data_IF_866655249718
#
_entry.id   IF_866655249718
#
_cell.length_a   1.000
_cell.length_b   1.000
_cell.length_c   1.000
_cell.angle_alpha   90.00
_cell.angle_beta   90.00
_cell.angle_gamma   90.00
#
_symmetry.space_group_name_H-M   'P 1'
#
loop_
_entity.id
_entity.type
_entity.pdbx_description
1 polymer ?
#
# COMPACT_ATOMS: atom_id res chain seq x y z
N UNK A 1 0.65 74.53 -36.64
CA UNK A 1 -0.21 73.95 -35.76
C UNK A 1 0.48 73.33 -34.33
N UNK A 2 0.71 73.99 -33.48
CA UNK A 2 1.49 73.82 -32.10
C UNK A 2 2.70 72.87 -31.79
N UNK A 3 3.99 73.27 -31.51
CA UNK A 3 4.97 73.00 -30.40
C UNK A 3 4.33 72.56 -28.82
N UNK A 4 5.44 72.15 -28.26
CA UNK A 4 5.93 71.87 -26.79
C UNK A 4 5.29 70.74 -25.73
N UNK A 5 6.14 70.14 -25.23
CA UNK A 5 6.41 70.15 -24.22
C UNK A 5 5.57 68.46 -23.26
N UNK A 6 5.87 67.81 -22.40
CA UNK A 6 7.04 68.34 -21.51
C UNK A 6 7.63 66.48 -20.85
N UNK A 7 8.57 66.61 -20.60
CA UNK A 7 9.38 65.52 -19.60
C UNK A 7 9.48 65.99 -18.00
N UNK A 8 9.10 65.03 -17.30
CA UNK A 8 9.38 64.76 -15.87
C UNK A 8 9.41 63.37 -15.84
N UNK A 9 9.91 62.91 -14.67
CA UNK A 9 11.18 63.10 -14.07
C UNK A 9 11.13 62.26 -12.96
N UNK A 10 11.99 61.61 -12.51
CA UNK A 10 12.90 60.47 -11.12
C UNK A 10 11.58 61.10 -9.93
N UNK A 11 11.96 59.82 -9.26
CA UNK A 11 12.29 60.09 -8.03
C UNK A 11 11.87 58.61 -6.91
N UNK A 12 13.57 58.33 -6.38
CA UNK A 12 14.07 57.32 -5.26
C UNK A 12 13.57 57.42 -4.46
N UNK A 13 12.98 56.68 -3.15
CA UNK A 13 13.00 56.36 -1.84
C UNK A 13 13.57 55.24 -1.37
N UNK A 14 14.98 55.27 -1.30
CA UNK A 14 15.26 54.21 -0.07
C UNK A 14 14.90 54.42 1.23
N UNK A 15 15.30 53.68 2.38
CA UNK A 15 15.56 54.25 3.76
C UNK A 15 14.86 54.64 4.84
N UNK A 16 14.24 53.80 5.96
CA UNK A 16 13.56 54.09 7.04
C UNK A 16 13.69 52.77 7.53
N UNK A 17 14.90 51.82 8.35
CA UNK A 17 14.96 52.33 9.65
C UNK A 17 14.27 51.25 10.85
N UNK A 18 15.06 49.83 11.14
CA UNK A 18 15.42 49.64 12.71
C UNK A 18 14.12 49.27 13.62
N UNK A 19 14.63 48.13 14.23
CA UNK A 19 14.98 47.99 15.98
C UNK A 19 13.17 46.99 15.67
N UNK A 20 12.95 45.74 16.54
CA UNK A 20 14.66 45.25 17.41
C UNK A 20 13.69 43.77 18.28
N UNK A 21 14.71 43.19 19.03
CA UNK A 21 14.33 42.43 20.42
C UNK A 21 14.64 40.96 19.63
N UNK A 22 16.31 40.70 20.07
CA UNK A 22 16.36 39.30 20.61
C UNK A 22 15.91 38.72 22.07
N UNK A 23 15.32 37.79 22.12
CA UNK A 23 15.39 37.25 23.53
C UNK A 23 16.36 36.01 23.52
N UNK A 24 17.29 35.36 24.06
CA UNK A 24 17.86 34.26 24.75
C UNK A 24 16.98 33.07 25.35
N UNK A 25 16.79 31.88 24.83
CA UNK A 25 16.28 31.15 26.34
C UNK A 25 17.52 30.06 26.58
N UNK A 26 17.21 30.36 27.79
CA UNK A 26 19.21 29.76 28.56
C UNK A 26 18.88 28.13 28.04
N UNK A 27 20.30 27.58 28.26
CA UNK A 27 20.86 26.02 28.94
C UNK A 27 19.94 26.09 30.31
N UNK A 28 19.45 24.57 29.85
CA UNK A 28 18.69 24.13 31.13
C UNK A 28 19.83 22.16 31.38
N UNK A 29 20.46 22.44 31.84
CA UNK A 29 21.20 21.02 32.06
C UNK A 29 20.83 20.35 33.38
N UNK A 30 19.81 19.22 33.26
CA UNK A 30 19.48 18.38 34.31
C UNK A 30 20.61 17.30 34.34
N UNK A 31 21.93 17.09 34.76
CA UNK A 31 22.39 15.55 35.40
C UNK A 31 22.13 15.10 36.24
N UNK A 32 21.77 13.72 36.51
CA UNK A 32 21.91 13.04 37.82
C UNK A 32 21.53 11.51 37.83
N UNK A 33 21.60 10.78 38.52
CA UNK A 33 23.07 9.74 37.97
C UNK A 33 22.43 8.31 38.19
N UNK A 34 23.32 7.18 37.75
CA UNK A 34 23.62 6.05 38.25
C UNK A 34 21.94 5.21 37.67
N UNK A 35 22.03 4.43 37.26
CA UNK A 35 21.49 3.34 37.14
C UNK A 35 22.29 1.71 36.84
N UNK A 36 22.27 0.71 37.36
CA UNK A 36 22.86 -0.27 37.45
C UNK A 36 23.35 -1.01 36.39
N UNK A 37 24.75 -1.80 36.26
CA UNK A 37 24.90 -2.50 35.25
C UNK A 37 23.72 -3.90 34.81
N UNK A 38 23.25 -3.74 33.79
CA UNK A 38 22.14 -4.85 33.79
C UNK A 38 23.48 -5.67 33.01
N UNK A 39 23.43 -6.83 33.59
CA UNK A 39 23.76 -8.31 32.97
C UNK A 39 23.52 -8.49 31.78
N UNK A 40 24.88 -8.49 30.80
CA UNK A 40 25.02 -8.90 29.72
C UNK A 40 25.15 -10.57 29.10
N UNK A 41 23.99 -11.26 29.97
CA UNK A 41 24.44 -12.72 29.98
C UNK A 41 22.57 -13.42 29.26
N UNK A 42 22.41 -12.87 28.66
CA UNK A 42 20.87 -13.97 28.07
C UNK A 42 20.61 -13.67 26.38
N UNK A 43 21.21 -13.17 25.88
CA UNK A 43 21.63 -12.62 24.21
C UNK A 43 21.53 -14.17 23.33
N UNK A 44 20.98 -15.35 23.82
CA UNK A 44 20.78 -16.12 22.79
C UNK A 44 19.73 -17.26 22.87
N UNK A 45 18.68 -17.22 23.54
CA UNK A 45 17.06 -17.13 22.88
C UNK A 45 17.09 -16.02 21.81
N UNK A 46 16.98 -16.70 20.62
CA UNK A 46 16.39 -17.42 20.08
C UNK A 46 15.02 -16.74 19.19
N UNK A 47 15.05 -16.67 17.88
CA UNK A 47 14.10 -16.49 16.98
C UNK A 47 13.00 -16.81 16.62
N UNK A 48 12.82 -18.17 17.36
CA UNK A 48 11.63 -18.95 17.12
C UNK A 48 10.94 -18.81 18.30
N UNK A 49 11.59 -17.86 19.77
CA UNK A 49 10.62 -17.73 20.79
C UNK A 49 8.97 -16.56 19.99
N UNK A 50 9.84 -16.00 19.50
CA UNK A 50 9.20 -14.57 19.08
C UNK A 50 7.87 -14.92 18.38
N UNK A 51 8.18 -16.34 17.39
CA UNK A 51 6.94 -16.80 16.62
C UNK A 51 5.33 -17.50 17.11
N UNK A 52 6.44 -18.12 18.10
CA UNK A 52 5.56 -19.08 18.38
C UNK A 52 4.30 -18.00 20.04
N UNK A 53 4.90 -17.29 20.60
CA UNK A 53 4.78 -16.36 21.16
C UNK A 53 3.27 -15.56 20.11
N UNK A 54 3.69 -15.21 19.25
CA UNK A 54 2.57 -14.42 18.40
C UNK A 54 1.74 -15.34 17.85
N UNK A 55 1.92 -16.76 17.88
CA UNK A 55 0.81 -17.99 17.63
C UNK A 55 -0.01 -18.01 18.83
N UNK A 56 0.59 -18.22 20.15
CA UNK A 56 -0.14 -18.21 21.25
C UNK A 56 -1.10 -17.16 21.51
N UNK A 57 -0.68 -15.87 21.24
CA UNK A 57 -1.95 -14.34 21.10
C UNK A 57 -2.81 -14.49 20.59
N UNK A 58 -3.20 -15.15 18.99
CA UNK A 58 -3.34 -15.62 18.02
C UNK A 58 -4.30 -16.16 18.70
N UNK A 59 -4.17 -17.68 19.47
CA UNK A 59 -5.29 -18.71 20.39
C UNK A 59 -5.91 -18.28 20.92
N UNK A 60 -4.96 -17.43 22.15
CA UNK A 60 -5.65 -16.46 23.47
C UNK A 60 -7.03 -15.57 22.59
N UNK A 61 -6.86 -14.84 21.85
CA UNK A 61 -7.69 -13.83 20.78
C UNK A 61 -9.28 -14.58 20.41
N UNK A 62 -8.53 -16.06 19.70
CA UNK A 62 -9.60 -16.45 19.43
C UNK A 62 -10.71 -17.24 20.79
N UNK A 63 -9.92 -17.47 21.42
CA UNK A 63 -10.93 -18.17 22.91
C UNK A 63 -11.43 -16.88 23.42
N UNK A 64 -11.24 -15.95 23.92
CA UNK A 64 -11.73 -14.96 24.13
C UNK A 64 -12.79 -14.28 23.50
N UNK A 65 -12.81 -14.18 22.00
CA UNK A 65 -13.62 -14.59 21.04
C UNK A 65 -14.80 -15.02 20.96
N UNK A 66 -14.43 -16.35 21.49
CA UNK A 66 -15.37 -17.61 21.75
C UNK A 66 -16.06 -17.42 23.13
N UNK A 67 -15.19 -17.12 23.91
CA UNK A 67 -15.89 -17.11 25.82
C UNK A 67 -17.67 -16.02 25.60
N UNK A 68 -17.64 -14.85 24.98
CA UNK A 68 -18.18 -13.79 24.97
C UNK A 68 -19.82 -14.37 24.40
N UNK A 69 -20.92 -14.35 24.65
CA UNK A 69 -21.96 -14.56 24.32
C UNK A 69 -22.43 -13.54 23.64
N UNK A 70 -21.76 -12.16 23.22
CA UNK A 70 -22.27 -11.06 22.82
C UNK A 70 -21.27 -10.98 21.63
N UNK A 71 -21.50 -11.30 20.75
CA UNK A 71 -20.02 -11.19 19.40
C UNK A 71 -20.05 -10.07 19.21
N UNK A 72 -18.97 -9.51 19.27
CA UNK A 72 -18.97 -8.06 17.95
C UNK A 72 -18.28 -8.51 17.11
N UNK A 73 -18.61 -7.90 15.83
CA UNK A 73 -18.10 -8.28 14.59
C UNK A 73 -16.70 -7.75 14.56
N UNK A 74 -16.17 -6.86 15.15
CA UNK A 74 -15.00 -6.21 14.89
C UNK A 74 -13.49 -7.47 16.18
N UNK A 75 -14.26 -7.77 17.05
CA UNK A 75 -13.21 -8.52 17.74
C UNK A 75 -12.97 -10.07 17.24
N UNK A 76 -13.97 -10.59 16.17
CA UNK A 76 -14.00 -11.60 15.38
C UNK A 76 -13.06 -11.60 14.71
N UNK A 77 -11.92 -10.27 14.14
CA UNK A 77 -11.95 -9.79 13.11
C UNK A 77 -10.42 -10.15 13.47
N UNK A 78 -10.65 -9.20 14.42
CA UNK A 78 -9.17 -9.03 15.03
C UNK A 78 -8.39 -9.75 15.70
N UNK A 79 -9.56 -11.20 16.53
CA UNK A 79 -8.65 -12.56 16.54
C UNK A 79 -8.09 -13.15 15.25
N UNK A 80 -9.42 -13.38 14.25
CA UNK A 80 -8.64 -14.04 13.15
C UNK A 80 -7.62 -13.17 12.65
N UNK A 81 -7.58 -11.87 12.56
CA UNK A 81 -6.30 -11.47 11.90
C UNK A 81 -5.17 -11.76 13.03
N UNK A 82 -5.03 -12.00 14.18
CA UNK A 82 -4.05 -12.30 15.07
C UNK A 82 -3.48 -14.04 14.56
N UNK A 83 -4.56 -14.05 14.76
CA UNK A 83 -4.47 -16.09 14.87
C UNK A 83 -3.40 -16.71 13.43
N UNK A 84 -4.17 -15.97 12.50
CA UNK A 84 -3.65 -16.03 10.88
C UNK A 84 -1.81 -15.50 10.96
N UNK A 85 -1.92 -14.40 11.54
CA UNK A 85 -0.52 -13.60 11.82
C UNK A 85 0.27 -14.86 12.54
N UNK A 86 -0.24 -15.20 13.56
CA UNK A 86 0.50 -16.51 14.19
C UNK A 86 0.76 -17.51 13.45
N UNK A 87 -0.08 -18.17 13.00
CA UNK A 87 -0.01 -19.03 11.88
C UNK A 87 0.98 -19.09 10.92
N UNK A 88 1.19 -18.06 10.13
CA UNK A 88 2.00 -17.17 8.98
C UNK A 88 3.57 -17.95 9.94
N UNK A 89 3.73 -17.19 10.94
CA UNK A 89 4.73 -17.02 11.55
C UNK A 89 5.68 -18.46 11.73
N UNK A 90 4.73 -19.03 12.27
CA UNK A 90 4.71 -20.79 12.43
C UNK A 90 4.29 -21.75 11.55
N UNK A 91 4.19 -21.12 10.09
CA UNK A 91 4.16 -21.79 8.64
C UNK A 91 5.12 -22.79 8.80
N UNK A 92 6.52 -22.90 8.68
CA UNK A 92 7.74 -23.41 9.28
C UNK A 92 8.22 -24.62 10.38
N UNK A 93 7.04 -24.70 11.10
CA UNK A 93 7.00 -24.94 12.54
C UNK A 93 5.84 -25.82 12.71
N UNK A 94 5.37 -27.22 11.70
CA UNK A 94 4.39 -27.59 12.13
C UNK A 94 4.22 -28.25 13.73
N UNK A 95 5.17 -28.57 14.46
CA UNK A 95 5.51 -28.85 16.05
C UNK A 95 4.51 -27.97 16.88
N UNK A 96 5.04 -26.55 16.61
CA UNK A 96 4.42 -25.22 17.28
C UNK A 96 2.72 -25.51 17.26
N UNK A 97 2.64 -25.56 15.79
CA UNK A 97 1.08 -25.93 15.16
C UNK A 97 0.48 -26.80 16.16
N UNK A 98 1.19 -27.98 16.52
CA UNK A 98 0.42 -29.23 16.90
C UNK A 98 0.26 -29.09 18.14
N UNK A 99 1.11 -28.29 18.67
CA UNK A 99 1.38 -28.39 20.38
C UNK A 99 0.19 -26.98 20.82
N UNK A 100 -1.01 -26.44 19.76
CA UNK A 100 -2.32 -25.71 20.19
C UNK A 100 -2.73 -26.36 21.04
N UNK A 101 -3.25 -25.66 22.01
CA UNK A 101 -3.83 -26.85 22.93
C UNK A 101 -5.97 -26.56 22.60
N UNK A 102 -6.31 -25.53 22.24
CA UNK A 102 -7.23 -25.30 22.15
C UNK A 102 -7.81 -25.41 20.59
N UNK A 103 -7.50 -26.65 20.05
CA UNK A 103 -7.95 -26.70 18.62
C UNK A 103 -9.55 -26.61 18.12
N UNK A 104 -9.82 -27.49 19.03
CA UNK A 104 -11.30 -27.43 18.53
C UNK A 104 -12.87 -25.94 18.97
N UNK A 105 -12.06 -24.98 19.89
CA UNK A 105 -12.20 -24.04 19.64
C UNK A 105 -12.66 -22.59 18.76
N UNK A 106 -11.09 -23.00 18.19
CA UNK A 106 -10.21 -22.67 17.04
C UNK A 106 -11.14 -23.17 15.72
N UNK A 107 -11.36 -24.43 15.64
CA UNK A 107 -12.22 -25.03 14.35
C UNK A 107 -13.86 -24.71 14.25
N UNK A 108 -14.73 -23.93 15.81
CA UNK A 108 -15.71 -23.70 15.65
C UNK A 108 -15.62 -22.37 15.44
N UNK A 109 -14.47 -21.64 15.71
CA UNK A 109 -14.40 -20.21 15.37
C UNK A 109 -14.08 -20.33 13.76
N UNK A 110 -13.27 -20.53 13.11
CA UNK A 110 -13.02 -20.59 11.59
C UNK A 110 -14.38 -20.89 10.97
N UNK A 111 -15.08 -21.91 11.58
CA UNK A 111 -16.48 -22.47 10.98
C UNK A 111 -17.55 -20.89 10.98
N UNK A 112 -17.59 -20.33 12.28
CA UNK A 112 -17.84 -19.33 12.37
C UNK A 112 -17.59 -17.45 11.37
N UNK A 113 -16.34 -17.80 11.23
CA UNK A 113 -15.62 -16.81 10.06
C UNK A 113 -16.29 -17.14 9.01
N UNK A 114 -16.12 -18.43 8.11
CA UNK A 114 -16.40 -19.28 7.18
C UNK A 114 -17.67 -18.60 6.79
N UNK A 115 -18.57 -18.12 7.64
CA UNK A 115 -20.01 -17.41 7.45
C UNK A 115 -19.91 -16.41 6.33
N UNK A 116 -18.58 -15.61 6.96
CA UNK A 116 -18.80 -14.23 5.73
C UNK A 116 -18.06 -14.53 4.50
N UNK A 117 -18.82 -14.30 3.58
CA UNK A 117 -17.49 -14.38 2.23
C UNK A 117 -16.43 -14.01 1.68
N UNK A 118 -16.13 -12.63 2.34
CA UNK A 118 -14.98 -11.75 2.46
C UNK A 118 -13.85 -12.73 2.85
N UNK A 119 -14.01 -13.75 3.59
CA UNK A 119 -12.98 -14.54 4.25
C UNK A 119 -12.35 -15.22 3.90
N UNK A 120 -13.07 -15.72 2.62
CA UNK A 120 -12.93 -17.13 2.22
C UNK A 120 -11.42 -17.36 1.77
N UNK A 121 -10.77 -16.64 1.12
CA UNK A 121 -9.51 -16.38 0.73
C UNK A 121 -8.92 -16.73 1.65
N UNK A 122 -8.71 -16.28 2.73
CA UNK A 122 -8.28 -15.77 4.48
C UNK A 122 -7.52 -17.16 4.81
N UNK A 123 -9.09 -17.83 4.91
CA UNK A 123 -9.59 -19.05 5.42
C UNK A 123 -8.89 -20.30 4.93
N UNK A 124 -9.14 -20.15 3.25
CA UNK A 124 -8.09 -21.60 2.58
C UNK A 124 -6.25 -21.29 2.73
N UNK A 125 -6.22 -20.16 2.64
CA UNK A 125 -4.79 -19.75 3.40
C UNK A 125 -4.04 -20.19 4.41
N UNK A 126 -4.95 -19.89 5.29
CA UNK A 126 -5.38 -20.47 6.77
C UNK A 126 -4.90 -21.69 7.21
N UNK A 127 -5.96 -22.76 6.49
CA UNK A 127 -6.38 -24.12 6.05
C UNK A 127 -4.65 -24.53 5.57
N UNK A 128 -4.73 -24.03 4.18
CA UNK A 128 -2.87 -24.65 3.83
C UNK A 128 -2.13 -25.14 4.67
N UNK A 129 -1.92 -23.70 5.86
CA UNK A 129 -0.93 -23.81 6.67
C UNK A 129 -1.40 -24.56 7.58
N UNK A 130 -2.42 -25.02 8.49
CA UNK A 130 -2.82 -25.71 9.25
C UNK A 130 -2.83 -27.32 8.88
N UNK A 131 -3.15 -27.50 7.91
CA UNK A 131 -2.98 -28.42 7.49
C UNK A 131 -1.04 -29.34 7.41
N UNK A 132 -0.19 -28.66 7.54
CA UNK A 132 1.32 -28.94 7.68
C UNK A 132 1.17 -30.10 9.11
N UNK A 133 0.33 -29.58 9.95
CA UNK A 133 0.37 -29.77 10.82
C UNK A 133 -0.67 -31.56 11.25
N UNK A 134 -0.01 -32.65 11.66
CA UNK A 134 -0.81 -33.67 12.05
C UNK A 134 -1.98 -34.08 12.62
N UNK A 135 -2.22 -32.80 13.78
CA UNK A 135 -3.59 -33.07 14.42
C UNK A 135 -4.22 -31.94 13.67
N UNK A 136 -3.93 -30.81 13.18
CA UNK A 136 -5.01 -30.05 12.87
C UNK A 136 -5.69 -31.02 11.15
N UNK A 137 -4.81 -31.96 10.80
CA UNK A 137 -5.78 -32.31 9.39
C UNK A 137 -6.59 -33.55 9.43
N UNK A 138 -6.30 -33.97 11.16
CA UNK A 138 -7.66 -34.70 11.10
C UNK A 138 -8.76 -34.05 11.40
N UNK A 139 -8.51 -32.53 11.99
CA UNK A 139 -9.88 -32.16 12.63
C UNK A 139 -10.46 -31.26 11.11
N UNK A 140 -9.50 -30.93 10.24
CA UNK A 140 -9.78 -30.60 8.93
C UNK A 140 -10.70 -31.48 7.97
N UNK A 141 -10.59 -32.56 8.00
CA UNK A 141 -10.97 -33.97 7.50
C UNK A 141 -12.89 -33.96 8.19
N UNK A 142 -12.29 -33.77 9.44
CA UNK A 142 -13.71 -33.36 10.17
C UNK A 142 -14.39 -31.79 10.56
N UNK A 143 -14.04 -31.17 9.64
CA UNK A 143 -14.07 -29.77 9.94
C UNK A 143 -15.77 -29.53 9.57
N UNK A 144 -16.54 -28.65 10.25
CA UNK A 144 -17.79 -28.10 10.03
C UNK A 144 -18.81 -27.59 8.57
N UNK A 145 -19.63 -27.89 8.48
CA UNK A 145 -19.97 -27.67 6.78
C UNK A 145 -19.60 -26.36 6.21
N UNK A 146 -19.81 -25.61 6.98
CA UNK A 146 -19.74 -23.95 6.54
C UNK A 146 -18.21 -23.93 6.36
N UNK A 147 -17.02 -24.43 6.78
CA UNK A 147 -15.50 -24.61 5.98
C UNK A 147 -15.53 -25.53 5.21
N UNK A 148 -16.20 -26.53 5.18
CA UNK A 148 -16.35 -27.24 3.84
C UNK A 148 -16.42 -27.08 2.48
N UNK A 149 -17.81 -25.97 2.94
CA UNK A 149 -18.12 -25.22 1.30
C UNK A 149 -16.95 -23.90 0.92
N UNK A 150 -16.37 -23.30 2.10
CA UNK A 150 -15.15 -22.23 1.26
C UNK A 150 -14.01 -23.55 0.64
N UNK A 151 -14.33 -24.60 1.01
CA UNK A 151 -12.83 -25.41 0.72
C UNK A 151 -13.28 -25.92 -0.46
N UNK A 152 -14.17 -26.16 -0.97
CA UNK A 152 -15.17 -26.96 -2.22
C UNK A 152 -15.41 -25.79 -3.54
N UNK A 153 -15.24 -24.05 -2.90
CA UNK A 153 -15.07 -23.19 -3.81
C UNK A 153 -13.62 -22.98 -3.82
N UNK A 154 -12.92 -23.47 -3.41
CA UNK A 154 -11.36 -22.89 -3.37
C UNK A 154 -10.56 -24.29 -4.09
N UNK A 155 -9.84 -23.80 -5.19
CA UNK A 155 -8.55 -24.48 -6.10
C UNK A 155 -8.33 -26.23 -5.44
N UNK A 156 -9.05 -27.06 -6.11
CA UNK A 156 -9.05 -28.53 -5.15
C UNK A 156 -7.86 -28.50 -4.74
N UNK A 157 -8.31 -29.00 -3.39
CA UNK A 157 -6.88 -29.26 -1.85
C UNK A 157 -6.70 -30.93 -2.54
N UNK A 158 -5.83 -31.25 -3.83
CA UNK A 158 -5.28 -32.01 -4.37
C UNK A 158 -4.52 -32.78 -3.32
N UNK A 159 -4.60 -33.35 -2.72
CA UNK A 159 -3.33 -34.54 -2.12
C UNK A 159 -1.98 -34.45 -2.78
N UNK A 160 -1.26 -33.76 -2.40
CA UNK A 160 0.09 -33.23 -2.81
C UNK A 160 0.71 -33.86 -2.07
N UNK A 161 1.74 -34.77 -2.01
CA UNK A 161 2.87 -35.71 -1.06
C UNK A 161 3.72 -34.59 -0.66
N UNK A 162 4.34 -34.44 0.42
CA UNK A 162 4.43 -33.62 0.95
C UNK A 162 6.15 -32.93 0.78
N UNK A 163 6.46 -33.12 -0.49
CA UNK A 163 7.67 -32.95 -1.55
C UNK A 163 7.44 -31.45 -2.16
N UNK A 164 5.85 -30.71 -2.70
CA UNK A 164 6.00 -30.06 -3.33
C UNK A 164 4.75 -28.51 -3.04
N UNK A 165 4.95 -28.47 -2.06
CA UNK A 165 3.89 -27.66 -1.66
C UNK A 165 4.42 -26.04 -1.56
N UNK A 166 6.00 -26.21 -1.48
CA UNK A 166 6.90 -24.99 -1.36
C UNK A 166 6.44 -24.20 -3.01
N UNK A 167 6.33 -25.07 -4.37
CA UNK A 167 6.20 -24.59 -5.51
C UNK A 167 4.68 -24.23 -5.59
N UNK A 168 3.58 -25.23 -5.44
CA UNK A 168 2.28 -24.71 -5.66
C UNK A 168 1.75 -23.62 -5.26
N UNK A 169 2.47 -22.95 -3.68
CA UNK A 169 1.59 -21.80 -3.00
C UNK A 169 2.35 -20.18 -3.89
N UNK A 170 2.94 -20.63 -4.68
CA UNK A 170 3.52 -19.79 -5.71
C UNK A 170 2.76 -19.31 -6.70
N UNK A 171 2.24 -20.52 -7.20
CA UNK A 171 0.76 -20.14 -8.45
C UNK A 171 -0.61 -19.36 -7.98
N UNK A 172 -0.33 -18.64 -7.05
CA UNK A 172 -1.65 -17.72 -6.68
C UNK A 172 -2.26 -17.28 -8.07
N UNK A 173 -3.74 -17.54 -7.79
CA UNK A 173 -4.90 -17.18 -8.50
C UNK A 173 -4.15 -15.81 -8.38
N UNK A 174 -4.46 -15.03 -9.76
CA UNK A 174 -4.09 -14.08 -9.78
C UNK A 174 -5.36 -12.90 -9.33
N UNK A 175 -5.24 -11.85 -8.44
CA UNK A 175 -6.67 -11.78 -7.70
C UNK A 175 -6.42 -10.74 -9.01
N UNK A 176 -8.48 -10.61 -9.20
CA UNK A 176 -8.74 -9.61 -10.12
C UNK A 176 -8.26 -8.04 -10.69
N UNK A 177 -7.80 -8.32 -11.39
CA UNK A 177 -6.57 -6.98 -12.32
C UNK A 177 -7.95 -5.94 -11.71
N UNK A 178 -7.51 -5.20 -11.04
CA UNK A 178 -8.46 -4.24 -10.75
C UNK A 178 -8.39 -3.18 -12.43
N UNK A 179 -8.89 -2.59 -12.72
CA UNK A 179 -8.79 -1.51 -13.76
C UNK A 179 -8.49 -0.19 -13.59
N UNK A 180 -7.67 0.25 -14.29
CA UNK A 180 -7.56 1.66 -14.22
C UNK A 180 -8.43 2.65 -13.68
N UNK A 181 -7.78 3.16 -13.21
CA UNK A 181 -9.10 4.44 -12.55
C UNK A 181 -9.47 5.34 -14.23
N UNK A 182 -10.25 5.47 -14.65
CA UNK A 182 -11.17 6.53 -15.47
C UNK A 182 -10.92 7.53 -15.57
N UNK A 183 -10.73 8.53 -16.81
CA UNK A 183 -10.41 9.59 -17.12
C UNK A 183 -11.94 10.23 -16.14
N UNK A 184 -10.95 11.62 -15.56
CA UNK A 184 -12.09 12.39 -14.81
C UNK A 184 -12.05 11.62 -13.53
N UNK A 185 -11.61 10.77 -13.11
CA UNK A 185 -12.73 9.84 -11.97
C UNK A 185 -11.73 10.71 -10.85
N UNK A 186 -12.90 10.88 -9.76
CA UNK A 186 -12.68 11.52 -8.34
C UNK A 186 -12.27 10.00 -7.43
N UNK A 187 -10.47 10.14 -6.75
CA UNK A 187 -10.46 8.97 -6.12
C UNK A 187 -9.54 9.21 -5.07
N UNK A 188 -9.73 8.48 -4.23
CA UNK A 188 -8.70 8.16 -2.85
C UNK A 188 -7.94 7.21 -3.26
N UNK A 189 -6.77 7.40 -3.28
CA UNK A 189 -5.26 6.09 -3.15
C UNK A 189 -5.42 5.36 -1.96
N UNK A 190 -5.73 4.44 -1.51
CA UNK A 190 -5.63 3.32 -0.89
C UNK A 190 -4.34 2.14 -1.03
N UNK A 191 -3.54 2.27 -0.17
CA UNK A 191 -2.55 1.12 -0.02
C UNK A 191 -2.88 -0.27 0.18
N UNK A 192 -3.21 -1.05 -0.87
CA UNK A 192 -4.16 -2.55 0.18
C UNK A 192 -3.76 -2.97 1.00
N UNK A 193 -1.89 -3.32 1.15
CA UNK A 193 -1.86 -4.10 2.36
C UNK A 193 -2.07 -3.48 3.59
N UNK A 194 -1.27 -2.10 4.16
CA UNK A 194 -1.78 -1.06 5.31
C UNK A 194 -3.30 -0.87 5.49
N UNK A 195 -3.67 -0.95 4.41
CA UNK A 195 -5.39 0.05 4.31
C UNK A 195 -5.03 1.20 4.41
N UNK A 196 -3.92 2.21 4.10
CA UNK A 196 -4.03 3.54 4.21
C UNK A 196 -3.94 4.34 3.00
N UNK A 197 -4.16 5.56 3.36
CA UNK A 197 -4.47 6.32 2.55
C UNK A 197 -3.18 7.44 2.02
N UNK A 198 -2.88 7.11 0.93
CA UNK A 198 -2.57 8.43 0.18
C UNK A 198 -2.86 9.98 0.39
N UNK A 199 -1.52 11.11 1.13
CA UNK A 199 -2.26 12.12 1.79
C UNK A 199 -1.38 13.23 1.12
N UNK A 200 -1.19 14.20 0.74
CA UNK A 200 -0.56 15.00 1.01
C UNK A 200 -0.99 16.11 1.53
N UNK A 201 0.37 16.39 2.99
CA UNK A 201 -0.13 16.93 4.20
C UNK A 201 1.74 18.31 3.84
N UNK A 202 1.18 19.41 4.87
CA UNK A 202 2.18 20.45 4.42
C UNK A 202 2.34 20.05 6.03
N UNK A 203 4.01 19.61 5.84
CA UNK A 203 5.01 19.81 7.52
C UNK A 203 6.07 20.60 7.50
N UNK A 204 5.84 21.44 7.87
CA UNK A 204 7.40 22.35 8.33
C UNK A 204 7.52 23.65 7.48
N UNK A 205 6.35 23.80 6.91
CA UNK A 205 6.50 25.12 5.57
C UNK A 205 6.66 24.07 4.02
N UNK A 206 7.15 22.47 4.14
CA UNK A 206 7.06 21.73 2.87
C UNK A 206 5.51 20.99 2.62
N UNK A 207 5.54 20.95 1.30
CA UNK A 207 4.35 19.78 1.06
C UNK A 207 5.06 18.40 0.90
N UNK A 208 4.26 17.53 1.36
CA UNK A 208 5.31 16.13 1.59
C UNK A 208 3.57 15.12 0.94
N UNK A 209 4.22 13.92 0.64
CA UNK A 209 3.29 12.68 0.68
C UNK A 209 3.41 11.91 1.56
N UNK A 210 2.48 11.53 2.25
CA UNK A 210 2.58 10.82 3.50
C UNK A 210 2.08 9.74 3.96
N UNK A 211 1.62 8.53 4.20
CA UNK A 211 0.07 7.87 4.62
C UNK A 211 -0.99 7.80 5.66
N UNK A 212 -1.76 7.49 5.57
CA UNK A 212 -2.75 8.13 6.96
C UNK A 212 -3.79 7.30 7.17
N UNK A 213 -4.44 7.14 8.10
CA UNK A 213 -5.32 5.73 8.34
C UNK A 213 -7.04 6.00 7.43
N UNK A 214 -6.86 7.69 7.17
CA UNK A 214 -8.20 8.49 7.24
C UNK A 214 -7.90 8.86 5.58
N UNK A 215 -8.89 8.76 4.77
CA UNK A 215 -9.20 9.59 3.05
C UNK A 215 -9.05 11.08 3.50
N UNK A 216 -8.10 11.92 3.20
CA UNK A 216 -7.92 13.02 3.76
C UNK A 216 -7.10 14.20 2.44
N UNK A 217 -7.10 13.40 0.78
CA UNK A 217 -6.02 13.69 -0.31
C UNK A 217 -7.27 13.11 -1.14
N UNK A 218 -8.06 14.01 -2.06
CA UNK A 218 -8.70 13.72 -3.45
C UNK A 218 -8.35 14.19 -4.29
N UNK A 219 -8.12 13.16 -5.48
CA UNK A 219 -7.34 13.01 -6.39
C UNK A 219 -8.26 12.99 -7.98
N UNK A 220 -7.99 13.98 -8.86
CA UNK A 220 -8.80 13.66 -10.12
C UNK A 220 -7.85 13.04 -10.75
N UNK A 221 -8.19 12.18 -11.50
CA UNK A 221 -7.34 11.22 -12.29
C UNK A 221 -7.48 11.78 -14.21
N UNK A 222 -6.67 11.74 -14.62
CA UNK A 222 -5.54 12.31 -15.71
C UNK A 222 -5.71 11.16 -16.67
N UNK A 223 -6.26 10.32 -17.46
CA UNK A 223 -5.42 9.64 -18.60
C UNK A 223 -4.97 9.97 -19.30
N UNK A 224 -3.91 9.62 -19.20
CA UNK A 224 -2.59 10.39 -20.22
C UNK A 224 -3.08 9.55 -22.03
N UNK A 225 -3.58 9.65 -22.82
CA UNK A 225 -3.92 9.34 -24.53
C UNK A 225 -2.69 9.41 -24.63
N UNK A 226 -1.83 8.20 -25.13
CA UNK A 226 -1.07 7.69 -26.03
C UNK A 226 -1.35 8.26 -26.72
N UNK A 227 -0.41 10.15 -27.15
CA UNK A 227 -0.07 10.68 -28.44
C UNK A 227 0.08 9.50 -29.39
N UNK A 228 -0.63 8.89 -30.22
CA UNK A 228 -0.20 8.13 -31.35
C UNK A 228 0.40 9.37 -32.13
N UNK A 229 1.93 9.20 -32.13
CA UNK A 229 2.25 9.64 -32.60
C UNK A 229 2.30 9.12 -33.97
N UNK A 230 1.21 10.62 -34.65
CA UNK A 230 1.56 10.04 -35.96
C UNK A 230 2.68 9.59 -36.83
N UNK A 231 2.72 8.48 -37.14
CA UNK A 231 3.85 7.80 -37.73
C UNK A 231 2.56 8.38 -39.13
N UNK A 232 2.89 9.59 -39.50
CA UNK A 232 2.59 10.24 -40.94
C UNK A 232 4.15 9.75 -41.28
N UNK A 233 3.41 8.33 -41.47
CA UNK A 233 4.04 7.39 -43.07
C UNK A 233 3.34 8.13 -43.99
N UNK A 234 3.72 9.86 -44.58
CA UNK A 234 3.88 9.90 -46.03
C UNK A 234 4.42 8.84 -46.57
N UNK A 235 3.97 8.26 -47.49
CA UNK A 235 3.92 7.55 -48.85
C UNK A 235 2.84 6.64 -48.88
N UNK A 236 1.69 6.87 -50.24
CA UNK A 236 0.85 5.54 -50.47
C UNK A 236 -0.34 5.77 -50.71
N UNK A 237 -0.72 6.71 -51.82
CA UNK A 237 -2.00 6.78 -51.92
C UNK A 237 -2.08 5.25 -52.44
N UNK A 238 -3.91 5.05 -52.11
CA UNK A 238 -4.57 4.11 -52.47
C UNK A 238 -4.59 2.48 -52.93
N UNK A 239 -5.61 1.61 -51.72
CA UNK A 239 -6.71 1.34 -52.83
C UNK A 239 -7.75 0.93 -51.85
N UNK A 240 -8.79 1.31 -51.75
CA UNK A 240 -10.12 0.57 -51.09
C UNK A 240 -10.26 -0.64 -50.91
N UNK A 241 -10.31 -1.58 -49.61
CA UNK A 241 -10.91 -2.33 -49.40
C UNK A 241 -11.66 -2.37 -47.74
N UNK A 242 -13.09 -2.49 -47.97
CA UNK A 242 -13.91 -2.21 -46.48
C UNK A 242 -13.92 -3.94 -46.53
N UNK A 243 -13.16 -3.93 -45.17
CA UNK A 243 -12.87 -5.31 -44.25
C UNK A 243 -13.60 -4.60 -42.95
N UNK A 244 -14.83 -4.98 -43.10
CA UNK A 244 -15.40 -5.00 -41.55
C UNK A 244 -14.97 -5.96 -40.52
N UNK A 245 -13.39 -5.67 -39.75
CA UNK A 245 -12.93 -7.32 -39.07
C UNK A 245 -13.06 -6.31 -37.59
N UNK A 246 -14.27 -7.32 -36.76
CA UNK A 246 -14.32 -7.06 -35.40
C UNK A 246 -13.06 -7.58 -34.36
N UNK A 247 -12.34 -6.29 -34.26
CA UNK A 247 -10.95 -6.21 -33.67
C UNK A 247 -11.28 -6.52 -32.11
N UNK A 248 -11.75 -7.44 -31.50
CA UNK A 248 -12.08 -8.07 -30.38
C UNK A 248 -10.22 -7.81 -30.17
N UNK A 249 -9.87 -6.97 -29.48
CA UNK A 249 -8.11 -6.63 -28.81
C UNK A 249 -8.29 -7.47 -27.45
N UNK A 250 -7.89 -8.68 -27.65
CA UNK A 250 -7.92 -9.75 -26.40
C UNK A 250 -6.35 -9.53 -26.49
N UNK A 251 -5.46 -9.59 -25.13
CA UNK A 251 -4.65 -9.95 -24.46
C UNK A 251 -3.62 -8.99 -23.69
N UNK A 252 -3.60 -8.04 -23.69
CA UNK A 252 -2.45 -7.44 -23.07
C UNK A 252 -3.04 -6.44 -22.56
N UNK A 253 -3.17 -6.08 -21.22
CA UNK A 253 -4.10 -5.35 -20.28
C UNK A 253 -3.18 -4.05 -20.84
N UNK A 254 -3.38 -3.15 -21.46
CA UNK A 254 -2.68 -2.24 -21.78
C UNK A 254 -2.86 -1.45 -20.53
N UNK A 255 -1.54 -1.13 -20.45
CA UNK A 255 -1.34 -0.54 -18.73
C UNK A 255 -1.35 0.97 -19.27
N UNK A 256 -2.81 1.78 -18.28
CA UNK A 256 -3.12 2.78 -18.15
C UNK A 256 -1.81 3.72 -17.72
N UNK A 257 -2.20 4.90 -18.79
CA UNK A 257 -0.99 5.91 -18.31
C UNK A 257 -1.71 7.12 -17.46
N UNK A 258 -1.92 7.61 -16.62
CA UNK A 258 -2.06 8.55 -15.82
C UNK A 258 -1.64 9.57 -14.74
N UNK A 259 -2.31 10.91 -14.60
CA UNK A 259 -1.82 11.69 -14.04
C UNK A 259 -2.57 11.82 -12.88
N UNK A 260 -2.47 12.27 -11.74
CA UNK A 260 -3.51 12.73 -10.25
C UNK A 260 -3.39 14.03 -10.36
N UNK A 261 -3.95 14.79 -10.09
CA UNK A 261 -4.56 16.11 -9.98
C UNK A 261 -4.94 16.41 -8.17
N UNK A 262 -4.51 16.72 -7.81
CA UNK A 262 -5.04 16.71 -6.09
C UNK A 262 -5.67 18.30 -6.34
N UNK A 263 -7.15 17.80 -5.90
CA UNK A 263 -8.23 18.34 -5.55
C UNK A 263 -8.43 19.54 -4.07
N UNK A 264 -7.67 18.69 -3.12
CA UNK A 264 -7.13 19.72 -1.50
C UNK A 264 -6.55 20.49 -1.48
N UNK A 265 -6.38 21.06 -0.07
CA UNK A 265 -5.46 21.65 0.94
C UNK A 265 -4.14 20.66 0.94
N UNK A 266 -3.03 20.60 1.02
CA UNK A 266 -1.85 22.16 0.52
C UNK A 266 -2.14 22.76 -0.62
N UNK A 267 -2.48 21.83 -1.73
CA UNK A 267 -2.33 21.92 -3.64
C UNK A 267 -3.15 21.62 -3.98
N UNK A 268 -4.30 22.48 -4.30
CA UNK A 268 -4.93 22.41 -5.30
C UNK A 268 -4.47 22.53 -6.40
N UNK A 269 -5.08 21.58 -7.86
CA UNK A 269 -5.40 22.11 -9.00
C UNK A 269 -3.64 21.82 -9.14
N UNK A 270 -2.93 20.77 -8.48
CA UNK A 270 -1.73 20.83 -8.53
C UNK A 270 -1.03 18.87 -8.47
N UNK A 271 -0.77 18.71 -9.55
CA UNK A 271 -0.31 16.90 -9.92
C UNK A 271 0.61 16.97 -9.44
N UNK A 272 0.68 15.70 -8.73
CA UNK A 272 1.05 14.38 -7.79
C UNK A 272 2.48 14.15 -9.03
N UNK A 273 3.16 14.58 -8.68
CA UNK A 273 4.89 14.15 -9.48
C UNK A 273 5.76 13.72 -8.60
N UNK A 274 7.08 12.97 -8.84
CA UNK A 274 8.65 12.47 -8.61
C UNK A 274 8.95 13.77 -8.71
N UNK A 275 9.86 14.12 -7.33
CA UNK A 275 10.75 15.57 -8.00
C UNK A 275 12.68 14.79 -7.19
N UNK A 276 13.54 15.24 -7.90
CA UNK A 276 14.48 14.70 -6.95
C UNK A 276 14.84 16.37 -6.45
N UNK A 277 15.34 16.45 -5.03
CA UNK A 277 15.71 17.50 -4.43
C UNK A 277 17.27 17.67 -4.68
N UNK A 278 17.21 19.11 -5.16
CA UNK A 278 18.37 19.65 -5.72
C UNK A 278 18.83 20.10 -4.29
N UNK A 279 20.76 20.27 -4.22
CA UNK A 279 21.35 20.42 -3.53
C UNK A 279 22.48 19.33 -2.50
N UNK A 280 22.62 19.58 -1.42
CA UNK A 280 23.20 19.02 -0.42
C UNK A 280 22.38 17.57 0.11
N UNK A 281 21.11 17.42 -0.54
CA UNK A 281 21.05 15.98 0.17
C UNK A 281 20.70 15.05 -1.07
N UNK A 282 21.58 15.39 -1.99
CA UNK A 282 22.14 14.33 -3.13
C UNK A 282 22.88 14.21 -2.43
N UNK A 283 24.09 14.65 -1.61
CA UNK A 283 25.26 14.15 -1.24
C UNK A 283 25.10 12.54 0.28
N UNK A 284 23.74 13.08 0.50
CA UNK A 284 23.22 12.12 1.88
C UNK A 284 22.59 10.70 1.14
N UNK A 285 22.78 10.66 -0.11
CA UNK A 285 21.28 9.88 -0.83
C UNK A 285 20.12 9.63 -0.68
N UNK A 286 19.94 11.42 -0.59
CA UNK A 286 18.19 11.98 -1.22
C UNK A 286 17.65 11.11 -2.38
N UNK A 287 17.04 10.30 -2.09
CA UNK A 287 16.47 9.73 -3.10
C UNK A 287 15.01 10.64 -4.06
N UNK A 288 14.62 9.79 -4.77
CA UNK A 288 13.58 10.67 -5.26
C UNK A 288 11.79 10.62 -4.20
N UNK A 289 11.76 11.47 -4.22
CA UNK A 289 10.18 11.85 -3.36
C UNK A 289 9.06 12.25 -4.37
N UNK A 290 7.59 12.13 -3.73
CA UNK A 290 6.88 11.97 -4.30
C UNK A 290 5.87 13.30 -3.66
N UNK A 291 5.74 14.46 -5.00
CA UNK A 291 5.33 15.93 -4.22
C UNK A 291 3.98 16.01 -5.44
N UNK A 292 3.23 17.12 -5.00
CA UNK A 292 2.20 18.19 -5.68
C UNK A 292 2.60 19.19 -6.01
N UNK A 293 3.36 19.10 -7.06
CA UNK A 293 3.95 20.26 -7.42
C UNK A 293 4.11 20.73 -8.63
N UNK A 294 3.40 19.93 -9.85
CA UNK A 294 3.45 20.50 -11.74
C UNK A 294 2.10 21.05 -11.20
N UNK A 295 2.13 22.20 -12.09
CA UNK A 295 0.44 22.84 -12.76
C UNK A 295 -0.14 22.33 -13.74
N UNK A 296 0.76 21.03 -14.58
CA UNK A 296 0.71 20.45 -15.71
C UNK A 296 1.10 19.08 -15.74
N UNK A 297 0.02 18.26 -16.65
CA UNK A 297 0.35 17.16 -16.75
C UNK A 297 1.31 16.96 -17.86
N UNK A 298 2.80 16.39 -17.07
CA UNK A 298 3.78 16.12 -18.27
C UNK A 298 4.37 14.82 -17.73
N UNK A 299 5.84 14.71 -18.25
CA UNK A 299 6.42 13.27 -18.14
C UNK A 299 6.67 12.97 -16.13
N UNK A 300 6.74 14.43 -15.87
CA UNK A 300 6.90 14.17 -14.09
C UNK A 300 6.20 14.07 -13.78
N UNK A 301 4.76 13.96 -13.67
CA UNK A 301 3.39 14.06 -13.25
C UNK A 301 2.94 12.42 -13.72
N UNK A 302 3.65 12.11 -14.56
CA UNK A 302 2.89 10.48 -15.11
C UNK A 302 3.16 9.11 -14.46
N UNK A 303 2.12 8.76 -14.30
CA UNK A 303 2.56 7.20 -13.88
C UNK A 303 1.81 6.32 -14.37
N UNK A 304 2.47 4.64 -14.53
CA UNK A 304 2.10 3.82 -15.00
C UNK A 304 1.34 2.96 -14.23
N UNK A 305 -0.15 2.77 -14.24
CA UNK A 305 -0.70 1.76 -13.68
C UNK A 305 -0.45 0.33 -14.46
N UNK A 306 -0.05 -0.54 -13.60
CA UNK A 306 0.29 -1.84 -13.98
C UNK A 306 -0.06 -3.08 -13.51
N UNK A 307 0.20 -3.70 -13.41
CA UNK A 307 -0.45 -5.41 -13.07
C UNK A 307 -0.61 -5.05 -11.42
N UNK A 308 -1.61 -5.98 -10.98
CA UNK A 308 -1.96 -6.38 -9.67
C UNK A 308 -2.26 -4.42 -9.16
N UNK A 309 -2.71 -3.44 -9.78
CA UNK A 309 -2.81 -1.92 -9.22
C UNK A 309 -1.56 -1.35 -8.60
N UNK A 310 -0.37 -1.87 -9.24
CA UNK A 310 1.05 -0.97 -9.27
C UNK A 310 1.35 0.13 -9.76
N UNK A 311 1.65 1.43 -9.59
CA UNK A 311 1.87 2.64 -9.46
C UNK A 311 3.56 2.46 -9.85
N UNK A 312 3.96 2.31 -10.94
CA UNK A 312 5.33 3.17 -11.57
C UNK A 312 5.56 4.83 -12.22
N UNK A 313 5.79 5.85 -11.91
CA UNK A 313 6.82 6.93 -12.02
C UNK A 313 7.16 6.57 -13.08
N UNK A 314 6.88 7.56 -14.09
CA UNK A 314 7.25 7.15 -15.72
C UNK A 314 8.73 7.69 -15.62
N UNK A 315 8.96 8.91 -15.55
CA UNK A 315 10.23 9.58 -15.61
C UNK A 315 11.26 9.05 -14.64
N UNK A 316 11.47 8.39 -13.87
CA UNK A 316 12.22 8.18 -12.83
C UNK A 316 11.85 6.28 -12.90
N UNK A 317 11.29 6.02 -13.37
CA UNK A 317 10.78 3.76 -13.45
C UNK A 317 10.97 3.68 -12.04
N UNK A 318 10.91 3.93 -11.10
CA UNK A 318 10.75 3.81 -9.46
C UNK A 318 9.16 3.76 -8.76
N UNK A 319 8.93 2.45 -8.84
CA UNK A 319 7.97 2.20 -8.17
C UNK A 319 7.11 3.00 -6.91
N UNK A 320 5.94 3.25 -6.40
CA UNK A 320 5.20 3.71 -5.16
C UNK A 320 5.54 2.81 -4.18
N UNK A 321 6.34 2.54 -3.39
CA UNK A 321 5.87 1.63 -2.33
C UNK A 321 5.93 2.01 -0.68
N UNK A 322 5.26 1.26 0.01
CA UNK A 322 4.75 1.58 1.26
C UNK A 322 6.07 0.40 1.92
N UNK A 323 6.57 0.91 2.85
CA UNK A 323 7.46 -0.22 3.68
C UNK A 323 6.25 -0.49 4.62
N UNK A 324 6.34 -1.84 4.94
CA UNK A 324 5.44 -2.51 6.01
C UNK A 324 5.82 -2.38 7.14
N UNK A 325 7.44 -1.84 7.70
CA UNK A 325 7.68 -1.64 8.72
C UNK A 325 7.76 -0.20 9.26
N UNK A 326 7.16 0.44 8.45
CA UNK A 326 7.04 1.98 8.21
C UNK A 326 6.06 2.13 7.54
N UNK A 327 4.44 2.04 7.84
CA UNK A 327 3.52 2.39 7.53
C UNK A 327 3.04 4.14 7.13
N UNK A 328 3.09 4.43 7.43
CA UNK A 328 3.51 6.35 7.38
C UNK A 328 4.27 6.96 6.53
N UNK A 329 5.15 6.08 5.71
CA UNK A 329 5.94 6.64 4.86
C UNK A 329 5.76 5.95 3.73
N UNK A 330 5.72 7.05 2.64
CA UNK A 330 6.15 6.19 1.34
C UNK A 330 7.06 6.66 0.69
N UNK A 331 7.20 5.85 -0.42
CA UNK A 331 8.81 5.49 -0.94
C UNK A 331 8.79 5.42 -2.26
N UNK A 332 9.48 6.00 -3.20
CA UNK A 332 10.13 5.59 -4.38
C UNK A 332 11.16 5.02 -4.69
N UNK A 333 10.54 3.58 -4.78
CA UNK A 333 11.83 2.14 -5.30
C UNK A 333 12.08 1.66 -6.04
N UNK A 334 12.40 1.30 -6.65
CA UNK A 334 13.59 0.70 -7.59
C UNK A 334 12.81 -1.02 -7.77
N UNK A 335 12.55 -1.80 -7.01
CA UNK A 335 12.34 -3.15 -6.97
C UNK A 335 11.21 -3.47 -6.49
N UNK A 336 11.45 -3.08 -5.25
CA UNK A 336 9.61 -3.14 -3.94
C UNK A 336 8.96 -2.32 -4.67
N UNK A 337 7.88 -2.78 -4.76
CA UNK A 337 6.10 -1.99 -5.19
C UNK A 337 4.83 -2.67 -4.16
N UNK A 338 3.79 -1.53 -4.24
CA UNK A 338 2.82 -1.68 -3.29
C UNK A 338 1.44 -1.95 -4.46
N UNK A 339 0.42 -2.49 -3.69
CA UNK A 339 -0.62 -2.79 -4.57
C UNK A 339 -1.71 -1.59 -4.09
N UNK A 340 -2.31 -1.08 -5.12
CA UNK A 340 -3.05 0.70 -4.65
C UNK A 340 -4.26 -0.01 -5.01
N UNK A 341 -5.23 0.77 -4.30
CA UNK A 341 -7.01 0.98 -5.13
C UNK A 341 -6.98 2.30 -4.97
N UNK A 342 -7.61 2.64 -6.01
CA UNK A 342 -8.43 3.68 -6.43
C UNK A 342 -10.10 4.10 -5.72
N UNK A 343 -10.05 4.29 -4.71
CA UNK A 343 -11.48 4.29 -4.55
C UNK A 343 -12.29 5.31 -4.36
N UNK A 344 -13.82 4.95 -4.94
CA UNK A 344 -14.20 6.92 -5.68
C UNK A 344 -15.02 7.39 -4.12
N UNK A 345 -14.82 9.21 -4.58
CA UNK A 345 -15.25 9.78 -4.28
C UNK A 345 -17.06 9.99 -4.35
N UNK A 346 -17.62 9.55 -3.33
CA UNK A 346 -19.22 9.51 -3.52
C UNK A 346 -19.59 10.66 -3.21
#
# INVERSE_FOLDING_TARGET
SRLSAQARGRQVCCDGLRGGRSRPWMTGMCRSPDGPPANSELLHAGAGGDRTLTLHRGVHAVVEAMSCDVAFVNSNEAAFALFRRGCHHCAQLPEALDAVESKEVVMEFLARVAVRRTTARQLNELCAILMQAAAWRSLLADAPLALKEVFADGVPLRTASSGDLSAIIAKKLPDPLEPAPCQDARIFLRERRSQRFLTVAQQASLERCIMTELAASLFVCHAVRRREWDVDSSYGEEEEEEVEDGKSASGEAATAMLGFEHEGVPSPGRFLGGQRPWGRAVLRGGGWQLRCTGWQLGRREEFRWGDGATLQHVQSSLWLYVDPANPDELQMHVVEKSAWEALPAI
#
